data_IF_890201202416
#
_entry.id   IF_890201202416
#
_cell.length_a   1.000
_cell.length_b   1.000
_cell.length_c   1.000
_cell.angle_alpha   90.00
_cell.angle_beta   90.00
_cell.angle_gamma   90.00
#
_symmetry.space_group_name_H-M   'P 1'
#
loop_
_entity.id
_entity.type
_entity.pdbx_description
1 polymer ?
#
# COMPACT_ATOMS: atom_id res chain seq x y z
N UNK A 1 1.03 -17.75 29.35
CA UNK A 1 1.31 -16.51 28.21
C UNK A 1 1.46 -16.43 26.98
N UNK A 2 2.38 -17.89 26.35
CA UNK A 2 2.73 -18.09 24.69
C UNK A 2 1.22 -18.25 23.93
N UNK A 3 0.29 -19.17 24.37
CA UNK A 3 -1.22 -18.94 23.83
C UNK A 3 -2.05 -17.47 23.85
N UNK A 4 -1.99 -17.07 24.20
CA UNK A 4 -2.85 -15.41 24.38
C UNK A 4 -1.56 -14.96 23.37
N UNK A 5 -0.46 -14.57 23.74
CA UNK A 5 0.00 -14.17 22.75
C UNK A 5 0.25 -14.30 21.43
N UNK A 6 0.04 -15.82 21.06
CA UNK A 6 -0.42 -15.80 19.55
C UNK A 6 -1.73 -15.62 19.00
N UNK A 7 -2.60 -16.16 20.14
CA UNK A 7 -4.13 -15.73 19.41
C UNK A 7 -4.08 -13.90 19.58
N UNK A 8 -3.34 -13.05 19.80
CA UNK A 8 -3.42 -11.47 20.04
C UNK A 8 -2.37 -11.89 18.37
N UNK A 9 -1.60 -12.17 18.05
CA UNK A 9 -0.71 -11.88 17.04
C UNK A 9 -1.65 -12.35 15.54
N UNK A 10 -3.01 -13.34 15.70
CA UNK A 10 -3.03 -13.99 14.61
C UNK A 10 -4.59 -13.16 14.20
N UNK A 11 -5.27 -12.54 15.69
CA UNK A 11 -6.17 -11.65 15.55
C UNK A 11 -5.97 -10.59 14.55
N UNK A 12 -4.96 -9.95 15.08
CA UNK A 12 -3.95 -8.65 14.57
C UNK A 12 -3.39 -8.88 12.78
N UNK A 13 -3.33 -10.21 12.45
CA UNK A 13 -2.71 -10.62 11.02
C UNK A 13 -4.10 -10.45 9.94
N UNK A 14 -5.42 -11.37 10.66
CA UNK A 14 -6.37 -11.26 10.04
C UNK A 14 -7.33 -10.01 9.62
N UNK A 15 -7.04 -8.89 10.22
CA UNK A 15 -7.24 -7.67 10.14
C UNK A 15 -6.22 -6.79 8.77
N UNK A 16 -5.82 -7.63 8.23
CA UNK A 16 -5.12 -7.21 6.98
C UNK A 16 -5.58 -8.34 5.68
N UNK A 17 -6.68 -8.81 6.24
CA UNK A 17 -6.84 -10.19 4.98
C UNK A 17 -7.67 -9.59 3.68
N UNK A 18 -8.27 -8.47 4.01
CA UNK A 18 -8.68 -8.14 2.95
C UNK A 18 -7.96 -7.08 2.07
N UNK A 19 -6.83 -6.65 3.21
CA UNK A 19 -5.54 -5.77 1.93
C UNK A 19 -5.37 -6.74 1.12
N UNK A 20 -4.78 -8.04 1.57
CA UNK A 20 -4.11 -8.73 1.18
C UNK A 20 -4.62 -9.82 -0.23
N UNK A 21 -5.80 -9.70 -0.31
CA UNK A 21 -7.23 -9.87 -1.26
C UNK A 21 -7.40 -8.88 -2.19
N UNK A 22 -7.43 -7.89 -1.97
CA UNK A 22 -7.22 -6.65 -2.73
C UNK A 22 -6.00 -6.50 -3.45
N UNK A 23 -4.78 -6.84 -3.10
CA UNK A 23 -3.18 -6.34 -3.92
C UNK A 23 -3.49 -7.73 -4.46
N UNK A 24 -3.89 -9.22 -4.36
CA UNK A 24 -3.84 -10.29 -5.19
C UNK A 24 -5.01 -10.23 -6.47
N UNK A 25 -6.00 -9.55 -6.25
CA UNK A 25 -6.77 -9.03 -7.44
C UNK A 25 -6.48 -8.11 -8.14
N UNK A 26 -5.19 -6.75 -7.59
CA UNK A 26 -4.49 -6.60 -8.76
C UNK A 26 -3.37 -6.70 -9.39
N UNK A 27 -2.90 -7.60 -8.58
CA UNK A 27 -1.91 -8.61 -9.29
C UNK A 27 -2.28 -9.01 -10.59
N UNK A 28 -2.90 -10.10 -10.17
CA UNK A 28 -3.64 -10.46 -11.27
C UNK A 28 -4.59 -10.12 -12.19
N UNK A 29 -5.00 -8.93 -12.08
CA UNK A 29 -5.59 -7.75 -13.28
C UNK A 29 -4.24 -7.63 -13.79
N UNK A 30 -4.04 -6.94 -13.94
CA UNK A 30 -2.29 -6.76 -14.09
C UNK A 30 -1.64 -7.87 -14.89
N UNK A 31 -1.22 -9.30 -14.38
CA UNK A 31 -1.09 -9.98 -15.11
C UNK A 31 -1.68 -10.45 -16.35
N UNK A 32 -2.70 -10.58 -16.49
CA UNK A 32 -3.93 -10.89 -17.53
C UNK A 32 -4.25 -9.66 -18.44
N UNK A 33 -4.42 -8.19 -17.77
CA UNK A 33 -3.81 -7.82 -18.96
C UNK A 33 -2.23 -7.28 -19.49
N UNK A 34 -1.38 -7.44 -19.39
CA UNK A 34 -0.15 -7.50 -20.17
C UNK A 34 -0.15 -9.12 -20.98
N UNK A 35 -0.77 -10.35 -20.57
CA UNK A 35 -0.61 -11.59 -21.36
C UNK A 35 -1.73 -10.79 -22.49
N UNK A 36 -2.91 -10.34 -22.53
CA UNK A 36 -3.84 -9.92 -23.69
C UNK A 36 -2.89 -8.84 -24.89
N UNK A 37 -1.97 -7.53 -23.71
CA UNK A 37 -1.56 -6.92 -24.72
C UNK A 37 -0.17 -7.26 -25.30
N UNK A 38 0.16 -8.28 -24.95
CA UNK A 38 1.48 -9.12 -25.45
C UNK A 38 0.70 -10.10 -26.79
N UNK A 39 -0.26 -10.56 -26.27
CA UNK A 39 -0.91 -11.38 -27.68
C UNK A 39 -1.11 -10.20 -28.45
N UNK A 40 -1.90 -9.41 -28.00
CA UNK A 40 -2.10 -8.06 -29.52
C UNK A 40 -0.94 -7.56 -30.01
N UNK A 41 -0.09 -7.87 -29.40
CA UNK A 41 1.47 -7.10 -30.21
C UNK A 41 2.26 -8.22 -30.60
N UNK A 42 1.73 -9.57 -30.21
CA UNK A 42 3.01 -10.56 -30.75
C UNK A 42 4.27 -10.74 -30.02
N UNK A 43 4.27 -10.00 -28.87
CA UNK A 43 5.34 -9.98 -27.99
C UNK A 43 5.40 -10.69 -26.57
N UNK A 44 6.31 -11.33 -26.23
CA UNK A 44 6.19 -12.05 -25.13
C UNK A 44 7.15 -11.29 -23.87
N UNK A 45 6.18 -10.44 -22.82
CA UNK A 45 6.26 -9.93 -21.82
C UNK A 45 6.67 -10.55 -20.19
N UNK A 46 7.69 -10.84 -19.77
CA UNK A 46 7.96 -11.29 -19.01
C UNK A 46 7.90 -10.35 -17.60
N UNK A 47 7.07 -9.99 -16.68
CA UNK A 47 7.16 -9.21 -15.85
C UNK A 47 7.80 -9.71 -14.60
N UNK A 48 8.69 -8.92 -14.07
CA UNK A 48 9.32 -8.29 -12.48
C UNK A 48 8.52 -8.17 -11.58
N UNK A 49 8.94 -8.09 -10.46
CA UNK A 49 8.17 -8.08 -9.11
C UNK A 49 7.74 -6.99 -9.24
N UNK A 50 9.02 -5.80 -9.31
CA UNK A 50 9.00 -4.38 -9.38
C UNK A 50 7.93 -3.84 -10.23
N UNK A 51 7.58 -4.26 -11.56
CA UNK A 51 6.30 -3.97 -12.04
C UNK A 51 5.15 -3.86 -11.34
N UNK A 52 4.52 -4.72 -10.46
CA UNK A 52 3.71 -5.02 -9.98
C UNK A 52 3.60 -3.40 -9.08
N UNK A 53 4.27 -3.19 -8.13
CA UNK A 53 4.50 -2.23 -6.57
C UNK A 53 4.78 -0.96 -8.18
N UNK A 54 5.22 -0.55 -9.58
CA UNK A 54 5.10 0.60 -10.53
C UNK A 54 3.40 0.88 -10.58
N UNK A 55 3.08 -0.49 -11.18
CA UNK A 55 1.66 -0.31 -12.43
C UNK A 55 0.44 -0.20 -10.47
N UNK A 56 1.19 -0.57 -9.19
CA UNK A 56 0.01 -0.13 -8.34
C UNK A 56 0.24 0.96 -8.08
N UNK A 57 1.32 1.73 -7.75
CA UNK A 57 1.67 3.21 -7.35
C UNK A 57 1.96 4.47 -8.15
N UNK A 58 1.92 4.05 -9.60
CA UNK A 58 1.51 4.71 -10.93
C UNK A 58 0.67 6.02 -11.11
N UNK A 59 -0.27 5.76 -10.04
CA UNK A 59 -0.84 6.72 -9.89
C UNK A 59 -2.04 7.37 -11.45
N UNK A 60 -2.66 7.91 -11.46
CA UNK A 60 -3.37 8.36 -12.81
C UNK A 60 -2.64 9.24 -13.39
N UNK A 61 -3.01 9.27 -14.92
CA UNK A 61 -2.56 10.43 -15.64
C UNK A 61 -3.04 11.84 -15.38
N UNK A 62 -2.18 12.93 -15.71
CA UNK A 62 -2.80 14.11 -15.62
C UNK A 62 -4.14 14.32 -16.18
N UNK A 63 -5.65 15.05 -15.82
CA UNK A 63 -6.72 15.25 -16.47
C UNK A 63 -6.06 16.13 -17.33
N UNK A 64 -6.55 16.32 -18.67
CA UNK A 64 -6.84 16.99 -19.70
C UNK A 64 -7.91 17.77 -18.97
N UNK A 65 -7.34 18.98 -19.30
CA UNK A 65 -8.57 20.59 -18.56
C UNK A 65 -10.47 20.10 -19.31
N UNK A 66 -10.37 18.88 -19.56
CA UNK A 66 -11.64 18.78 -20.00
C UNK A 66 -12.26 17.18 -19.13
N UNK A 67 -11.62 16.80 -18.61
CA UNK A 67 -11.99 15.15 -18.04
C UNK A 67 -11.91 15.35 -17.05
N UNK A 68 -13.09 14.85 -16.37
CA UNK A 68 -12.78 14.85 -14.95
C UNK A 68 -12.06 13.58 -14.24
N UNK A 69 -11.36 14.37 -12.92
CA UNK A 69 -10.48 13.19 -12.71
C UNK A 69 -11.08 12.54 -11.45
N UNK A 70 -10.75 11.28 -12.26
CA UNK A 70 -11.04 10.40 -12.03
C UNK A 70 -9.92 9.00 -10.85
N UNK A 71 -10.75 8.84 -9.75
CA UNK A 71 -9.57 7.87 -8.69
C UNK A 71 -10.03 6.77 -9.03
N UNK A 72 -8.61 5.82 -9.71
CA UNK A 72 -8.83 4.15 -9.48
C UNK A 72 -9.62 4.01 -8.71
N UNK A 73 -10.72 3.04 -8.86
CA UNK A 73 -11.46 2.37 -7.57
C UNK A 73 -10.50 1.46 -7.02
N UNK A 74 -9.77 0.59 -7.30
CA UNK A 74 -8.48 -0.20 -6.73
C UNK A 74 -8.04 0.52 -5.13
N UNK A 75 -7.21 2.24 -6.29
CA UNK A 75 -6.81 2.88 -4.68
C UNK A 75 -7.53 3.46 -4.14
N UNK A 76 -9.31 3.72 -4.60
CA UNK A 76 -10.10 4.42 -3.34
C UNK A 76 -10.03 2.89 -2.14
N UNK A 77 -10.72 2.11 -2.90
CA UNK A 77 -10.78 1.03 -2.36
C UNK A 77 -9.73 0.67 -1.02
N UNK A 78 -8.41 0.33 -1.15
CA UNK A 78 -7.05 0.74 -0.22
C UNK A 78 -6.74 1.31 0.73
N UNK A 79 -7.51 3.01 0.26
CA UNK A 79 -7.08 3.88 1.12
C UNK A 79 -8.48 4.30 2.34
N UNK A 80 -9.67 3.28 1.67
CA UNK A 80 -10.77 3.54 2.76
C UNK A 80 -10.51 2.44 3.13
N UNK A 81 -10.11 1.32 3.10
CA UNK A 81 -9.60 0.14 4.01
C UNK A 81 -8.68 0.51 5.12
N UNK A 82 -7.70 1.58 4.52
CA UNK A 82 -6.59 2.09 5.73
C UNK A 82 -7.35 2.79 6.24
N UNK A 83 -8.33 3.71 6.05
CA UNK A 83 -8.78 4.67 7.17
C UNK A 83 -9.44 4.02 7.79
N UNK A 84 -10.05 2.66 7.35
CA UNK A 84 -11.30 1.93 8.41
C UNK A 84 -10.18 1.28 9.49
N UNK A 85 -9.45 1.07 9.12
CA UNK A 85 -8.66 0.04 10.51
C UNK A 85 -7.83 1.07 11.17
N UNK A 86 -7.36 2.37 10.92
CA UNK A 86 -6.58 3.07 11.22
C UNK A 86 -7.99 4.32 12.29
N UNK A 87 -9.15 4.45 11.77
CA UNK A 87 -10.20 4.80 12.49
C UNK A 87 -10.64 3.94 13.44
N UNK A 88 -10.79 2.82 13.16
CA UNK A 88 -11.05 2.06 14.77
C UNK A 88 -10.18 1.97 15.51
N UNK A 89 -8.76 1.84 15.29
CA UNK A 89 -7.78 2.08 16.61
C UNK A 89 -7.97 3.64 17.05
N UNK A 90 -8.56 4.49 15.91
CA UNK A 90 -8.22 5.95 16.60
C UNK A 90 -9.58 6.26 17.67
N UNK A 91 -10.32 5.21 17.95
CA UNK A 91 -11.57 5.07 17.79
C UNK A 91 -11.54 4.96 19.55
N UNK A 92 -10.70 3.57 19.65
CA UNK A 92 -9.93 3.05 21.05
C UNK A 92 -9.77 3.57 22.09
N UNK A 93 -8.81 4.95 21.14
CA UNK A 93 -8.48 6.17 22.25
C UNK A 93 -9.34 6.89 22.76
N UNK A 94 -10.58 6.62 22.76
CA UNK A 94 -11.46 7.42 23.13
C UNK A 94 -12.25 6.28 24.36
N UNK A 95 -11.75 5.48 24.56
CA UNK A 95 -12.32 4.69 25.73
C UNK A 95 -12.02 5.15 27.08
N UNK A 96 -12.99 4.95 27.71
CA UNK A 96 -12.75 4.99 29.04
C UNK A 96 -11.55 5.30 29.91
N UNK A 97 -10.77 4.23 29.42
CA UNK A 97 -9.51 3.82 30.17
C UNK A 97 -8.37 4.29 29.58
N UNK A 98 -7.91 4.59 28.61
CA UNK A 98 -7.15 6.04 27.74
C UNK A 98 -7.55 7.10 28.48
N UNK A 99 -8.97 7.53 28.53
CA UNK A 99 -9.22 8.78 28.53
C UNK A 99 -8.47 8.91 30.30
N UNK A 100 -9.18 8.40 31.05
CA UNK A 100 -8.54 7.83 32.54
C UNK A 100 -7.06 7.78 32.51
N UNK A 101 -5.95 7.75 31.40
CA UNK A 101 -4.94 7.28 31.28
C UNK A 101 -4.03 8.59 31.42
N UNK A 102 -4.76 9.09 30.27
CA UNK A 102 -4.35 10.65 29.52
C UNK A 102 -4.99 11.37 30.86
N UNK A 103 -5.21 11.60 31.77
CA UNK A 103 -5.80 12.10 33.31
C UNK A 103 -4.85 12.56 34.23
N UNK A 104 -4.32 10.94 34.56
CA UNK A 104 -3.65 10.47 35.69
C UNK A 104 -2.33 10.55 35.15
N UNK A 105 -1.79 10.53 33.78
CA UNK A 105 -0.50 10.76 33.45
C UNK A 105 0.28 11.99 33.13
N UNK A 106 -0.80 13.05 33.19
CA UNK A 106 -0.33 14.44 33.30
C UNK A 106 0.47 15.17 32.29
N UNK A 107 1.38 14.27 31.30
CA UNK A 107 2.12 14.51 30.10
C UNK A 107 1.35 14.82 28.82
N UNK A 108 0.78 15.35 28.32
CA UNK A 108 -0.07 15.19 27.46
C UNK A 108 0.50 15.24 25.94
N UNK A 109 1.77 15.64 26.34
CA UNK A 109 3.16 15.70 25.10
C UNK A 109 3.57 14.44 25.08
N UNK A 110 3.42 13.77 26.02
CA UNK A 110 4.20 12.42 25.58
C UNK A 110 3.16 11.25 25.41
N UNK A 111 1.80 11.78 25.30
CA UNK A 111 0.53 10.96 24.94
C UNK A 111 0.62 11.07 23.29
N UNK A 112 0.62 11.69 22.66
CA UNK A 112 1.15 13.26 21.64
C UNK A 112 2.39 12.18 20.62
N UNK A 113 3.48 12.29 21.20
CA UNK A 113 4.09 11.24 20.73
C UNK A 113 3.95 10.12 20.89
N UNK A 114 3.63 8.87 21.98
CA UNK A 114 3.24 7.66 21.59
C UNK A 114 1.66 7.22 20.56
N UNK A 115 1.24 8.48 20.54
CA UNK A 115 -0.13 8.20 18.76
C UNK A 115 0.36 8.64 17.81
N UNK A 116 1.40 9.44 17.56
CA UNK A 116 1.90 9.66 16.10
C UNK A 116 3.04 8.58 15.94
N UNK A 117 3.92 7.64 16.79
CA UNK A 117 4.62 6.61 16.39
C UNK A 117 3.60 5.69 16.29
N UNK A 118 2.46 5.11 16.72
CA UNK A 118 1.64 4.54 16.50
C UNK A 118 0.79 4.33 15.28
N UNK A 119 0.70 5.45 14.75
CA UNK A 119 0.32 5.75 13.48
C UNK A 119 1.57 5.81 12.39
N UNK A 120 2.86 6.05 12.80
CA UNK A 120 3.79 5.66 11.59
C UNK A 120 4.21 4.16 11.65
N UNK A 121 4.01 3.52 12.94
CA UNK A 121 3.97 1.99 12.45
C UNK A 121 3.10 1.05 12.03
N UNK A 122 1.76 1.75 12.00
CA UNK A 122 0.29 1.24 11.58
C UNK A 122 0.83 1.06 9.85
N UNK A 123 1.17 2.23 9.94
CA UNK A 123 1.57 2.70 8.42
C UNK A 123 2.62 2.08 7.76
N UNK A 124 3.53 1.84 8.56
CA UNK A 124 4.66 1.15 7.71
C UNK A 124 4.07 -0.42 7.90
N UNK A 125 3.67 -1.10 8.77
CA UNK A 125 3.04 -2.36 8.88
C UNK A 125 2.28 -2.79 7.47
N UNK A 126 1.08 -1.49 7.05
CA UNK A 126 0.08 -2.00 6.12
C UNK A 126 1.06 -1.89 4.72
N UNK A 127 1.96 -0.89 4.59
CA UNK A 127 3.29 -0.74 3.14
C UNK A 127 3.52 -2.04 3.39
N UNK A 128 3.97 -2.37 4.81
CA UNK A 128 5.08 -4.10 4.54
C UNK A 128 4.78 -4.99 3.97
N UNK A 129 2.89 -5.37 4.51
CA UNK A 129 2.23 -6.34 4.30
C UNK A 129 1.47 -6.24 2.40
N UNK A 130 1.58 -4.85 1.79
CA UNK A 130 1.59 -4.56 0.99
C UNK A 130 2.43 -5.18 0.02
N UNK A 131 3.79 -4.90 0.19
CA UNK A 131 4.96 -5.25 -0.86
C UNK A 131 5.67 -7.02 -0.51
N UNK A 132 4.99 -7.21 0.58
CA UNK A 132 5.36 -8.85 1.14
C UNK A 132 3.90 -9.68 -0.11
N UNK A 133 2.87 -8.90 0.19
CA UNK A 133 2.23 -9.74 -0.83
C UNK A 133 2.09 -9.72 -2.01
N UNK A 134 2.61 -9.10 -2.93
CA UNK A 134 2.72 -8.64 -3.88
C UNK A 134 4.16 -9.35 -4.24
N UNK A 135 5.40 -9.57 -3.72
CA UNK A 135 5.78 -10.24 -3.12
C UNK A 135 5.72 -11.85 -3.62
N UNK A 136 5.39 -12.45 -2.47
CA UNK A 136 4.52 -13.76 -2.17
C UNK A 136 3.85 -13.97 -4.05
N UNK A 137 2.87 -13.39 -4.66
CA UNK A 137 2.21 -13.07 -5.68
C UNK A 137 3.03 -13.46 -6.57
N UNK A 138 4.25 -12.81 -7.04
CA UNK A 138 5.22 -12.63 -7.95
C UNK A 138 5.33 -13.83 -8.43
N UNK A 139 6.24 -14.56 -6.71
CA UNK A 139 7.27 -15.69 -6.58
C UNK A 139 6.37 -16.66 -7.05
N UNK A 140 5.44 -16.98 -6.76
CA UNK A 140 3.99 -17.96 -7.25
C UNK A 140 4.00 -18.09 -8.67
N UNK A 141 3.61 -16.81 -9.32
CA UNK A 141 3.87 -16.79 -10.61
C UNK A 141 4.97 -17.04 -11.84
N UNK A 142 5.79 -17.27 -11.13
CA UNK A 142 7.36 -16.65 -11.68
C UNK A 142 7.57 -16.08 -12.44
N UNK A 143 7.58 -14.78 -11.44
CA UNK A 143 7.58 -13.12 -12.22
C UNK A 143 9.41 -13.39 -11.41
N UNK A 144 9.83 -12.40 -12.49
CA UNK A 144 11.36 -11.79 -12.58
C UNK A 144 12.13 -11.14 -11.60
N UNK A 145 13.02 -12.07 -10.35
CA UNK A 145 13.56 -11.48 -9.77
C UNK A 145 14.31 -10.58 -9.94
N UNK A 146 14.74 -9.12 -9.24
CA UNK A 146 15.23 -8.70 -9.60
C UNK A 146 15.38 -7.74 -11.49
N UNK A 147 15.03 -6.17 -11.21
CA UNK A 147 15.42 -6.00 -12.35
C UNK A 147 13.77 -5.09 -12.43
N UNK A 148 13.43 -4.52 -14.24
CA UNK A 148 12.02 -3.50 -14.52
C UNK A 148 12.33 -3.82 -15.41
N UNK A 149 10.80 -4.31 -16.38
CA UNK A 149 10.85 -4.08 -17.59
C UNK A 149 10.04 -2.65 -18.53
N UNK A 150 11.62 -1.56 -18.51
CA UNK A 150 11.03 0.04 -18.84
C UNK A 150 10.15 -0.22 -20.37
N UNK A 151 10.53 -0.84 -21.13
CA UNK A 151 9.98 -0.98 -22.20
C UNK A 151 8.28 -1.52 -22.23
N UNK A 152 7.77 -2.16 -21.18
CA UNK A 152 6.46 -2.73 -21.11
C UNK A 152 5.84 -1.62 -20.19
N UNK A 153 6.73 -1.10 -18.80
CA UNK A 153 5.97 0.50 -18.65
C UNK A 153 6.04 1.41 -19.32
N UNK A 154 6.68 1.58 -20.18
CA UNK A 154 6.22 2.69 -21.25
C UNK A 154 5.26 2.58 -22.14
N UNK A 155 5.01 1.30 -22.50
CA UNK A 155 4.23 0.61 -23.95
C UNK A 155 2.61 0.80 -23.28
N UNK A 156 2.79 0.24 -21.95
CA UNK A 156 1.50 -0.59 -21.35
C UNK A 156 1.32 0.87 -20.13
N UNK A 157 1.87 0.84 -19.74
CA UNK A 157 1.61 2.43 -18.40
C UNK A 157 1.92 3.67 -19.00
N UNK A 158 2.74 3.74 -20.04
CA UNK A 158 2.71 5.20 -20.60
C UNK A 158 3.87 5.84 -19.74
N UNK A 159 4.63 4.73 -18.86
CA UNK A 159 5.81 5.71 -18.00
C UNK A 159 7.66 5.72 -18.52
N UNK A 160 7.75 6.51 -18.43
CA UNK A 160 9.16 6.88 -19.00
C UNK A 160 9.99 6.90 -18.23
N UNK A 161 10.70 5.52 -17.87
CA UNK A 161 11.42 4.93 -16.75
C UNK A 161 13.08 4.87 -16.75
N UNK A 162 13.76 4.90 -18.20
CA UNK A 162 14.39 5.03 -18.53
C UNK A 162 15.61 5.76 -17.85
N UNK A 163 14.93 7.23 -17.46
CA UNK A 163 15.95 8.26 -17.18
C UNK A 163 15.75 8.11 -15.45
N UNK A 164 15.23 7.60 -14.72
CA UNK A 164 14.43 7.28 -13.44
C UNK A 164 15.64 6.68 -12.88
N UNK A 165 16.43 7.02 -11.82
CA UNK A 165 17.39 6.25 -11.35
C UNK A 165 16.78 5.50 -9.67
N UNK A 166 17.68 4.32 -9.77
CA UNK A 166 16.84 3.75 -8.76
C UNK A 166 16.27 4.25 -7.34
N UNK A 167 17.32 4.94 -6.94
CA UNK A 167 17.44 5.50 -6.07
C UNK A 167 15.30 6.49 -6.16
N UNK A 168 15.82 7.12 -7.15
CA UNK A 168 13.88 8.22 -7.27
C UNK A 168 13.07 6.95 -7.40
N UNK A 169 13.08 5.80 -7.89
CA UNK A 169 12.15 4.77 -7.96
C UNK A 169 12.17 4.53 -6.47
N UNK A 170 12.66 4.18 -5.59
CA UNK A 170 12.71 3.80 -4.11
C UNK A 170 12.09 4.91 -3.41
N UNK A 171 12.38 6.09 -4.06
CA UNK A 171 11.45 7.55 -3.09
C UNK A 171 10.15 7.38 -3.60
N UNK A 172 9.58 7.09 -4.78
CA UNK A 172 8.28 6.95 -5.45
C UNK A 172 7.66 5.92 -5.12
N UNK A 173 8.07 4.91 -4.72
CA UNK A 173 7.39 3.50 -4.38
C UNK A 173 7.14 3.35 -3.18
N UNK A 174 8.32 3.84 -1.92
CA UNK A 174 8.22 3.69 -0.60
C UNK A 174 7.87 4.63 -0.08
N UNK A 175 8.70 5.87 -0.20
CA UNK A 175 8.75 7.25 0.84
C UNK A 175 7.27 7.97 0.23
N UNK A 176 6.93 8.01 -1.05
CA UNK A 176 6.01 8.78 -1.25
C UNK A 176 4.94 8.04 -0.62
N UNK A 177 4.26 7.20 -0.80
CA UNK A 177 3.17 6.21 -0.75
C UNK A 177 3.04 6.30 0.89
N UNK A 178 4.11 6.15 1.69
CA UNK A 178 4.15 6.19 3.24
C UNK A 178 3.74 7.88 3.49
N UNK A 179 4.63 8.47 3.21
CA UNK A 179 3.79 9.61 3.74
C UNK A 179 2.90 9.94 3.14
N UNK A 180 1.79 10.45 2.02
CA UNK A 180 0.75 10.47 1.69
C UNK A 180 -0.02 9.53 2.44
N UNK A 181 -0.11 8.24 2.91
CA UNK A 181 -0.41 7.42 4.20
C UNK A 181 -0.87 7.99 5.65
N UNK A 182 0.43 8.61 6.03
CA UNK A 182 0.75 9.04 7.31
C UNK A 182 -0.23 10.22 6.87
N UNK A 183 0.02 11.23 6.10
CA UNK A 183 -1.01 12.43 5.89
C UNK A 183 -2.17 12.42 6.42
N UNK A 184 -2.69 11.27 5.12
CA UNK A 184 -4.14 10.83 5.61
C UNK A 184 -4.56 10.18 7.34
N UNK A 185 -3.76 9.49 7.76
CA UNK A 185 -4.12 9.34 9.09
C UNK A 185 -4.11 10.34 10.18
N UNK A 186 -2.79 11.50 9.76
CA UNK A 186 -3.39 12.28 10.88
C UNK A 186 -3.87 13.12 10.72
N UNK A 187 -5.02 13.45 9.60
CA UNK A 187 -6.31 14.12 9.33
C UNK A 187 -7.42 13.42 10.13
N UNK A 188 -7.41 11.92 10.21
CA UNK A 188 -8.52 11.04 11.03
C UNK A 188 -8.30 11.24 11.94
N UNK A 189 -7.00 11.99 12.85
CA UNK A 189 -6.68 11.78 14.42
C UNK A 189 -7.60 13.56 15.25
#
# INVERSE_FOLDING_TARGET
MKKYQNFFRTEQIKKYLPLMILICIHCRWLQVNVEIFGEIRQTDYSLFLSDYAISFFKGTIPPSEQEVFNIPSLWSFYFIYFFAITGYESSQIFSKFEQQKLIRQGKRKHWWYLKFFQILKETAIYLVITYVTMGIYGICTDAKIGGLSRELQFQYNGLKLQEVSAIQLLIYLVILPYLVMVAMHVFSM
#
